data_IF_758133212999
#
_entry.id   IF_758133212999
#
_cell.length_a   1.000
_cell.length_b   1.000
_cell.length_c   1.000
_cell.angle_alpha   90.00
_cell.angle_beta   90.00
_cell.angle_gamma   90.00
#
_symmetry.space_group_name_H-M   'P 1'
#
loop_
_entity.id
_entity.type
_entity.pdbx_description
1 polymer ?
#
# COMPACT_ATOMS: atom_id res chain seq x y z
N UNK A 1 -5.61 -10.08 -5.93
CA UNK A 1 -4.42 -10.43 -5.17
C UNK A 1 -4.33 -8.96 -4.64
N UNK A 2 -4.60 -7.83 -5.46
CA UNK A 2 -4.73 -6.51 -4.38
C UNK A 2 -5.17 -6.36 -2.95
N UNK A 3 -6.44 -6.69 -2.47
CA UNK A 3 -6.70 -7.32 -1.57
C UNK A 3 -6.34 -8.02 -0.47
N UNK A 4 -5.07 -8.89 -0.64
CA UNK A 4 -4.44 -9.54 0.08
C UNK A 4 -3.09 -8.63 0.94
N UNK A 5 -2.75 -7.73 0.39
CA UNK A 5 -1.78 -7.14 0.72
C UNK A 5 -2.24 -6.35 2.22
N UNK A 6 -3.75 -6.20 2.01
CA UNK A 6 -4.60 -5.13 3.17
C UNK A 6 -4.44 -6.35 4.69
N UNK A 7 -4.64 -7.54 4.27
CA UNK A 7 -4.63 -8.79 5.18
C UNK A 7 -2.92 -9.12 6.12
N UNK A 8 -1.89 -8.47 5.06
CA UNK A 8 -0.82 -8.53 5.72
C UNK A 8 -0.72 -7.56 7.42
N UNK A 9 -0.65 -8.77 8.13
CA UNK A 9 -0.39 -7.56 9.64
C UNK A 9 0.78 -6.73 9.81
N UNK A 10 1.73 -6.72 9.04
CA UNK A 10 2.60 -5.84 8.64
C UNK A 10 2.84 -5.13 7.53
N UNK A 11 1.52 -4.64 7.23
CA UNK A 11 1.20 -3.92 6.30
C UNK A 11 1.57 -2.27 6.68
N UNK A 12 2.33 -1.41 6.13
CA UNK A 12 2.69 -0.26 6.01
C UNK A 12 1.99 0.53 5.34
N UNK A 13 0.90 1.51 5.46
CA UNK A 13 0.01 2.58 5.12
C UNK A 13 0.86 4.14 4.81
N UNK A 14 0.90 4.51 3.75
CA UNK A 14 1.72 6.01 3.55
C UNK A 14 0.59 7.08 2.99
N UNK A 15 0.33 8.12 3.10
CA UNK A 15 -0.32 9.23 2.57
C UNK A 15 0.36 9.29 0.83
N UNK A 16 -0.61 9.76 0.29
CA UNK A 16 0.19 9.86 -1.45
C UNK A 16 -0.34 11.65 -1.91
N UNK A 17 1.10 11.94 -1.23
CA UNK A 17 1.00 13.85 -1.15
C UNK A 17 0.99 14.37 -2.27
N UNK A 18 1.31 13.72 -3.26
CA UNK A 18 2.04 14.24 -4.54
C UNK A 18 0.31 14.23 -5.31
N UNK A 19 -0.60 12.99 -5.14
CA UNK A 19 -1.53 13.07 -6.35
C UNK A 19 -3.11 13.64 -5.67
N UNK A 20 -2.91 13.92 -3.76
CA UNK A 20 -4.13 13.91 -3.36
C UNK A 20 -4.79 15.27 -3.20
N UNK A 21 -4.80 16.13 -4.04
CA UNK A 21 -5.12 17.49 -4.24
C UNK A 21 -6.76 17.59 -3.97
N UNK A 22 -7.64 16.76 -4.86
CA UNK A 22 -8.72 16.73 -4.82
C UNK A 22 -9.44 15.36 -3.70
N UNK A 23 -8.85 14.64 -3.80
CA UNK A 23 -9.31 13.26 -2.68
C UNK A 23 -7.75 12.72 -1.97
N UNK A 24 -8.19 12.60 -0.89
CA UNK A 24 -6.94 11.53 -0.19
C UNK A 24 -6.44 10.24 -0.22
N UNK A 25 -4.98 9.90 -1.25
CA UNK A 25 -4.81 8.70 -1.48
C UNK A 25 -3.93 8.21 -0.86
N UNK A 26 -4.08 7.24 -0.61
CA UNK A 26 -3.08 6.24 0.04
C UNK A 26 -2.43 5.30 -0.68
N UNK A 27 -0.95 4.90 0.15
CA UNK A 27 -0.70 3.13 -0.26
C UNK A 27 -0.45 2.57 0.36
N UNK A 28 -0.83 1.05 0.03
CA UNK A 28 -0.93 0.04 1.20
C UNK A 28 0.47 -0.86 0.65
N UNK A 29 1.62 -1.07 1.44
CA UNK A 29 2.37 -1.38 1.42
C UNK A 29 2.58 -3.00 2.06
N UNK A 30 1.67 -4.19 1.12
CA UNK A 30 2.10 -5.40 1.87
C UNK A 30 2.29 -7.01 1.69
N UNK A 31 2.92 -7.39 2.49
CA UNK A 31 3.65 -8.60 1.67
C UNK A 31 2.47 -9.66 1.22
N UNK A 32 2.82 -10.15 0.02
CA UNK A 32 1.50 -11.31 -0.18
C UNK A 32 2.73 -12.46 -0.85
N UNK A 33 1.85 -13.89 -0.97
CA UNK A 33 2.89 -14.96 -1.42
C UNK A 33 4.21 -14.99 -2.36
N UNK A 34 3.68 -13.90 -3.24
CA UNK A 34 5.19 -13.27 -4.13
C UNK A 34 5.72 -12.59 -3.68
N UNK A 35 5.79 -11.85 -2.79
CA UNK A 35 6.69 -10.51 -2.32
C UNK A 35 5.97 -9.57 -1.76
N UNK A 36 6.49 -8.36 -1.71
CA UNK A 36 5.79 -6.64 -1.63
C UNK A 36 5.40 -6.31 -2.43
N UNK A 37 3.70 -6.01 -1.91
CA UNK A 37 2.89 -5.23 -3.44
C UNK A 37 2.54 -3.97 -3.00
N UNK A 38 2.37 -2.96 -3.37
CA UNK A 38 2.23 -1.77 -3.28
C UNK A 38 1.01 -1.52 -3.79
N UNK A 39 -0.20 -1.19 -2.92
CA UNK A 39 -1.45 -0.83 -3.61
C UNK A 39 -2.11 0.97 -3.22
N UNK A 40 -2.28 1.60 -4.46
CA UNK A 40 -2.85 2.97 -4.47
C UNK A 40 -4.36 2.46 -4.18
N UNK A 41 -5.12 3.09 -3.03
CA UNK A 41 -6.12 3.21 -3.00
C UNK A 41 -6.77 4.27 -2.10
N UNK A 42 -7.97 5.08 -2.06
CA UNK A 42 -8.89 6.10 -1.49
C UNK A 42 -9.79 5.38 -0.46
N UNK A 43 -10.13 6.03 0.29
CA UNK A 43 -11.27 5.57 1.21
C UNK A 43 -12.36 6.73 0.48
N UNK A 44 -13.58 5.88 -0.01
CA UNK A 44 -14.95 6.88 0.02
C UNK A 44 -16.03 6.28 0.78
N UNK A 45 -17.05 7.38 1.66
CA UNK A 45 -18.30 6.31 2.18
C UNK A 45 -17.66 4.96 3.32
N UNK A 46 -16.72 5.19 3.96
CA UNK A 46 -15.87 4.20 4.28
C UNK A 46 -16.10 2.91 3.91
N UNK A 47 -15.64 2.87 2.84
CA UNK A 47 -15.08 1.84 1.85
C UNK A 47 -13.82 1.74 1.23
N UNK A 48 -12.71 0.98 1.01
CA UNK A 48 -11.33 1.19 0.23
C UNK A 48 -11.52 1.34 -1.58
N UNK A 49 -11.65 1.97 -1.99
CA UNK A 49 -11.65 1.94 -3.33
C UNK A 49 -9.92 1.88 -3.88
N UNK A 50 -9.78 0.67 -4.62
CA UNK A 50 -8.16 0.35 -5.28
C UNK A 50 -8.41 1.25 -6.45
N UNK A 51 -6.92 2.11 -6.89
CA UNK A 51 -7.03 2.98 -7.65
C UNK A 51 -6.14 2.19 -8.85
N UNK A 52 -4.80 1.03 -7.95
CA UNK A 52 -4.02 0.45 -8.99
C UNK A 52 -3.17 -0.78 -7.76
N UNK A 53 -2.82 -1.20 -8.21
CA UNK A 53 -2.00 -2.47 -7.36
C UNK A 53 -0.73 -3.03 -8.44
N UNK A 54 0.53 -2.42 -7.62
CA UNK A 54 2.13 -3.23 -8.72
C UNK A 54 2.78 -3.28 -7.39
N UNK A 55 4.15 -3.87 -8.13
CA UNK A 55 5.30 -4.61 -7.62
C UNK A 55 6.28 -2.87 -7.31
N UNK A 56 6.75 -2.38 -6.28
CA UNK A 56 6.91 -1.15 -6.28
C UNK A 56 8.54 -1.38 -5.71
N UNK A 57 9.30 -0.98 -6.57
CA UNK A 57 11.25 -1.14 -5.46
C UNK A 57 11.19 -0.33 -4.48
N UNK A 58 10.48 0.92 -4.72
CA UNK A 58 10.79 1.69 -3.23
C UNK A 58 9.66 1.37 -2.09
N UNK A 59 8.06 1.13 -3.00
CA UNK A 59 7.69 0.51 -1.99
C UNK A 59 7.83 -0.72 -1.00
N UNK A 60 9.11 -1.70 -1.85
CA UNK A 60 9.34 -2.79 -1.29
C UNK A 60 10.37 -2.28 -0.20
N UNK A 61 11.32 -1.38 -0.21
CA UNK A 61 12.58 -1.20 0.31
C UNK A 61 11.87 -0.33 1.85
N UNK A 62 10.68 0.62 2.46
CA UNK A 62 9.94 1.12 2.90
C UNK A 62 9.28 -0.20 3.65
N UNK A 63 8.79 -0.96 2.96
CA UNK A 63 8.15 -1.98 3.85
C UNK A 63 9.01 -3.05 4.65
N UNK A 64 10.16 -3.16 4.51
CA UNK A 64 11.78 -4.17 4.58
C UNK A 64 11.92 -3.07 5.71
N UNK A 65 12.49 -2.19 5.70
CA UNK A 65 12.88 -0.99 6.72
C UNK A 65 11.84 -0.77 7.68
N UNK A 66 10.78 -0.67 7.62
CA UNK A 66 9.56 -0.42 8.63
C UNK A 66 9.47 -1.44 9.57
N UNK A 67 9.35 -2.65 9.01
CA UNK A 67 9.62 -4.04 9.43
C UNK A 67 10.49 -5.10 9.99
N UNK A 68 11.25 -3.83 9.81
CA UNK A 68 12.96 -4.14 10.23
C UNK A 68 13.62 -6.10 9.89
N UNK A 69 13.04 -6.33 8.48
CA UNK A 69 13.48 -7.71 7.79
C UNK A 69 14.97 -6.96 7.65
N UNK A 70 15.67 -7.55 8.23
CA UNK A 70 17.06 -7.95 8.20
C UNK A 70 17.40 -9.27 7.66
#
# INVERSE_FOLDING_TARGET
MAQLAFLDKNRVILEDLEHSDDEKRYYCLGKIAEGVLTVRFTYRKKQIRIIGAGYWRKGKQIYERENKVH
#
